data_IF_443028076603
#
_entry.id   IF_443028076603
#
_cell.length_a   1.000
_cell.length_b   1.000
_cell.length_c   1.000
_cell.angle_alpha   90.00
_cell.angle_beta   90.00
_cell.angle_gamma   90.00
#
_symmetry.space_group_name_H-M   'P 1'
#
loop_
_entity.id
_entity.type
_entity.pdbx_description
1 polymer ?
#
# COMPACT_ATOMS: atom_id res chain seq x y z
N UNK A 1 14.80 -5.35 -18.38
CA UNK A 1 14.59 -5.78 -17.24
C UNK A 1 15.84 -7.20 -16.95
N UNK A 2 16.73 -7.05 -16.62
CA UNK A 2 17.78 -8.19 -16.34
C UNK A 2 17.77 -8.91 -15.02
N UNK A 3 17.48 -10.33 -15.18
CA UNK A 3 17.67 -11.29 -14.13
C UNK A 3 18.47 -12.12 -14.19
N UNK A 4 19.25 -11.61 -12.64
CA UNK A 4 20.53 -12.16 -11.80
C UNK A 4 19.63 -13.65 -11.05
N UNK A 5 21.16 -14.73 -10.64
CA UNK A 5 20.33 -15.49 -9.88
C UNK A 5 21.63 -15.75 -8.47
N UNK A 6 21.55 -16.03 -8.11
CA UNK A 6 22.39 -15.66 -6.49
C UNK A 6 22.82 -17.90 -6.48
N UNK A 7 21.83 -18.05 -6.42
CA UNK A 7 21.26 -19.80 -6.27
C UNK A 7 20.77 -20.48 -7.38
N UNK A 8 20.56 -21.71 -7.52
CA UNK A 8 20.23 -22.45 -8.33
C UNK A 8 18.49 -22.02 -8.36
N UNK A 9 17.57 -21.70 -9.18
CA UNK A 9 16.55 -21.57 -9.69
C UNK A 9 15.85 -22.15 -10.92
N UNK A 10 14.72 -23.06 -10.95
CA UNK A 10 14.22 -23.77 -11.81
C UNK A 10 13.42 -22.83 -13.07
N UNK A 11 13.68 -22.44 -14.40
CA UNK A 11 13.07 -21.57 -15.23
C UNK A 11 11.51 -21.36 -14.71
N UNK A 12 10.79 -22.46 -14.32
CA UNK A 12 9.31 -21.97 -14.00
C UNK A 12 9.01 -20.98 -13.01
N UNK A 13 10.04 -20.48 -12.45
CA UNK A 13 9.99 -19.87 -10.70
C UNK A 13 10.94 -18.67 -11.29
N UNK A 14 11.03 -18.73 -12.60
CA UNK A 14 12.34 -17.51 -13.32
C UNK A 14 10.82 -16.36 -13.99
N UNK A 15 10.24 -17.66 -14.61
CA UNK A 15 9.15 -16.87 -15.17
C UNK A 15 8.16 -16.56 -14.86
N UNK A 16 7.70 -16.97 -13.74
CA UNK A 16 6.50 -16.62 -12.96
C UNK A 16 7.31 -15.05 -12.08
N UNK A 17 8.36 -15.05 -11.50
CA UNK A 17 8.58 -13.37 -11.06
C UNK A 17 8.60 -12.60 -12.09
N UNK A 18 8.97 -13.03 -13.32
CA UNK A 18 8.72 -12.19 -14.76
C UNK A 18 7.43 -11.47 -14.81
N UNK A 19 6.55 -12.63 -14.77
CA UNK A 19 4.92 -12.54 -14.88
C UNK A 19 4.04 -11.72 -13.88
N UNK A 20 4.88 -11.63 -12.09
CA UNK A 20 4.31 -11.11 -11.38
C UNK A 20 4.71 -9.55 -11.60
N UNK A 21 6.41 -8.90 -11.79
CA UNK A 21 6.36 -7.92 -12.01
C UNK A 21 6.05 -6.96 -13.43
N UNK A 22 5.80 -7.58 -14.71
CA UNK A 22 5.17 -7.28 -15.70
C UNK A 22 4.08 -6.90 -15.26
N UNK A 23 3.04 -7.88 -14.72
CA UNK A 23 1.60 -7.60 -14.15
C UNK A 23 0.88 -6.54 -14.07
N UNK A 24 1.96 -5.49 -13.28
CA UNK A 24 1.30 -4.11 -12.89
C UNK A 24 1.97 -3.32 -13.88
N UNK A 25 2.48 -3.89 -15.40
CA UNK A 25 2.50 -2.66 -16.68
C UNK A 25 4.16 -2.46 -16.91
N UNK A 26 4.45 -1.76 -17.37
CA UNK A 26 5.49 -1.32 -17.68
C UNK A 26 6.67 -1.43 -16.16
N UNK A 27 7.73 -2.06 -16.03
CA UNK A 27 8.21 -2.64 -15.18
C UNK A 27 9.58 -1.18 -15.27
N UNK A 28 9.24 -0.76 -13.96
CA UNK A 28 10.57 0.60 -13.90
C UNK A 28 11.53 -0.18 -13.09
N UNK A 29 11.78 -1.27 -12.80
CA UNK A 29 12.86 -2.46 -12.41
C UNK A 29 13.76 -2.89 -13.54
N UNK A 30 15.00 -2.38 -13.29
CA UNK A 30 16.06 -2.94 -14.37
C UNK A 30 16.82 -3.99 -13.96
N UNK A 31 17.09 -4.27 -12.81
CA UNK A 31 17.53 -5.17 -12.06
C UNK A 31 16.90 -6.08 -11.23
N UNK A 32 17.30 -7.41 -11.60
CA UNK A 32 16.16 -8.59 -10.36
C UNK A 32 17.18 -9.60 -10.02
N UNK A 33 17.46 -9.72 -8.87
CA UNK A 33 18.58 -10.34 -8.10
C UNK A 33 17.47 -11.77 -7.13
N UNK A 34 17.76 -12.53 -8.24
CA UNK A 34 16.69 -14.07 -6.85
C UNK A 34 17.97 -14.67 -6.11
N UNK A 35 17.55 -15.08 -5.11
CA UNK A 35 18.34 -15.98 -3.98
C UNK A 35 18.73 -15.30 -3.28
N UNK A 36 18.26 -13.73 -3.07
CA UNK A 36 18.68 -13.03 -1.34
C UNK A 36 17.80 -13.37 -0.39
N UNK A 37 18.82 -12.51 0.96
CA UNK A 37 18.03 -12.90 1.89
C UNK A 37 16.84 -12.56 2.56
N UNK A 38 16.41 -11.27 1.99
CA UNK A 38 14.95 -10.87 2.13
C UNK A 38 14.34 -10.53 0.33
N UNK A 39 12.92 -10.23 0.25
CA UNK A 39 12.61 -9.62 -1.03
C UNK A 39 12.21 -8.49 -0.30
N UNK A 40 13.21 -7.54 -1.56
CA UNK A 40 13.13 -5.73 -1.03
C UNK A 40 13.52 -4.85 -2.38
N UNK A 41 13.16 -3.67 -2.40
CA UNK A 41 13.64 -2.91 -3.36
C UNK A 41 14.91 -2.71 -2.90
N UNK A 42 15.96 -2.25 -3.72
CA UNK A 42 17.22 -1.85 -2.93
C UNK A 42 17.56 -0.21 -2.70
N UNK A 43 17.20 0.86 -1.43
CA UNK A 43 16.76 2.08 -1.24
C UNK A 43 17.87 2.77 -1.83
N UNK A 44 18.90 2.45 -2.35
CA UNK A 44 19.65 3.55 -2.87
C UNK A 44 19.70 3.19 -4.22
N UNK A 45 19.07 2.21 -4.73
CA UNK A 45 18.66 2.16 -5.93
C UNK A 45 17.50 1.21 -6.80
N UNK A 46 16.33 2.04 -6.56
CA UNK A 46 15.00 1.92 -6.54
C UNK A 46 14.82 0.89 -7.88
N UNK A 47 16.01 0.81 -9.07
CA UNK A 47 15.58 -0.36 -10.09
C UNK A 47 16.40 -1.37 -9.89
N UNK A 48 16.49 -1.87 -8.51
CA UNK A 48 17.20 -3.25 -8.24
C UNK A 48 16.17 -3.41 -7.02
N UNK A 49 15.51 -5.04 -7.84
CA UNK A 49 14.46 -5.95 -6.68
C UNK A 49 15.29 -6.87 -6.32
N UNK A 50 15.80 -7.14 -4.72
CA UNK A 50 16.13 -8.73 -4.50
C UNK A 50 15.18 -9.41 -4.19
N UNK A 51 15.12 -10.51 -4.20
CA UNK A 51 14.03 -11.59 -3.85
C UNK A 51 14.81 -13.06 -3.46
N UNK A 52 13.93 -13.52 -2.18
CA UNK A 52 14.26 -14.19 -1.30
C UNK A 52 13.45 -15.52 -2.29
N UNK A 53 13.90 -16.71 -1.83
CA UNK A 53 13.58 -17.80 -2.27
C UNK A 53 13.00 -18.81 -0.80
N UNK A 54 11.71 -19.29 -0.72
CA UNK A 54 10.65 -19.50 -1.60
C UNK A 54 10.06 -18.41 -2.13
N UNK A 55 9.29 -18.07 -2.92
CA UNK A 55 9.07 -16.91 -3.57
C UNK A 55 7.81 -16.06 -2.86
N UNK A 56 7.68 -15.54 -1.99
CA UNK A 56 6.55 -14.85 -1.85
C UNK A 56 6.07 -13.51 -2.71
N UNK A 57 4.66 -14.08 -3.36
CA UNK A 57 4.48 -13.33 -4.62
C UNK A 57 4.00 -12.08 -3.87
N UNK A 58 3.15 -11.64 -2.90
CA UNK A 58 2.95 -10.18 -2.34
C UNK A 58 3.84 -9.38 -2.10
N UNK A 59 5.36 -10.25 -1.31
CA UNK A 59 6.38 -9.44 -0.98
C UNK A 59 6.94 -8.82 -2.52
N UNK A 60 7.42 -10.06 -3.82
CA UNK A 60 7.27 -9.34 -5.15
C UNK A 60 6.36 -8.08 -5.33
N UNK A 61 5.34 -8.22 -5.57
CA UNK A 61 4.37 -7.44 -6.34
C UNK A 61 4.48 -5.74 -5.66
N UNK A 62 4.39 -6.04 -3.65
CA UNK A 62 4.05 -4.92 -2.97
C UNK A 62 5.63 -3.93 -3.11
N UNK A 63 6.97 -4.66 -3.21
CA UNK A 63 8.07 -3.85 -4.15
C UNK A 63 7.92 -2.95 -5.31
N UNK A 64 7.26 -3.91 -6.40
CA UNK A 64 7.18 -3.64 -7.50
C UNK A 64 5.86 -2.36 -7.48
N UNK A 65 5.45 -2.77 -6.61
CA UNK A 65 3.73 -1.15 -6.71
C UNK A 65 4.86 -0.44 -5.93
N UNK A 66 5.81 -0.32 -5.05
CA UNK A 66 6.50 0.78 -4.58
C UNK A 66 7.23 1.56 -5.45
N UNK A 67 8.27 0.61 -6.10
CA UNK A 67 8.88 1.00 -7.49
C UNK A 67 7.75 2.06 -8.03
N UNK A 68 6.77 1.76 -8.90
CA UNK A 68 6.16 2.39 -9.25
C UNK A 68 5.14 3.92 -8.88
N UNK A 69 5.11 3.80 -7.35
CA UNK A 69 4.10 4.48 -6.50
C UNK A 69 5.74 5.63 -6.20
N UNK A 70 6.53 5.54 -6.43
CA UNK A 70 8.02 6.51 -6.49
C UNK A 70 8.51 6.98 -7.91
N UNK A 71 8.04 6.18 -8.54
CA UNK A 71 8.91 7.01 -9.91
C UNK A 71 7.53 7.41 -11.06
N UNK A 72 6.51 7.16 -10.95
CA UNK A 72 4.94 7.68 -11.18
C UNK A 72 4.28 9.06 -10.64
N UNK A 73 4.61 10.02 -11.31
CA UNK A 73 4.03 11.41 -10.56
C UNK A 73 2.77 11.38 -10.34
N UNK A 74 2.11 10.49 -11.27
CA UNK A 74 0.09 10.36 -11.13
C UNK A 74 -0.09 9.84 -9.47
N UNK A 75 0.67 8.83 -9.38
CA UNK A 75 0.92 7.93 -7.95
C UNK A 75 1.36 9.17 -6.56
N UNK A 76 1.99 9.86 -6.99
CA UNK A 76 2.65 10.85 -5.83
C UNK A 76 2.00 11.62 -5.15
N UNK A 77 0.91 12.18 -5.95
CA UNK A 77 -0.18 13.06 -5.61
C UNK A 77 -1.16 11.95 -4.57
N UNK A 78 -0.95 10.72 -4.47
CA UNK A 78 -1.69 10.12 -3.91
C UNK A 78 -1.92 10.27 -2.32
N UNK A 79 -0.25 10.29 -2.04
CA UNK A 79 0.30 10.07 -0.38
C UNK A 79 1.44 10.97 -0.06
N UNK A 80 2.12 11.61 -1.21
CA UNK A 80 3.19 12.55 -0.71
C UNK A 80 2.56 13.61 -0.16
N UNK A 81 3.16 14.17 0.86
CA UNK A 81 3.09 15.13 1.73
C UNK A 81 3.76 16.50 0.92
N UNK A 82 2.99 17.45 0.70
CA UNK A 82 3.45 18.92 0.08
C UNK A 82 4.44 19.15 1.36
N UNK A 83 6.11 20.18 0.67
CA UNK A 83 6.65 19.98 1.91
C UNK A 83 6.44 20.94 2.77
N UNK A 84 5.61 22.05 2.78
CA UNK A 84 5.01 22.84 4.07
C UNK A 84 4.35 22.07 4.81
N UNK A 85 4.20 20.59 4.60
CA UNK A 85 3.85 19.88 5.89
C UNK A 85 4.90 19.19 6.22
N UNK A 86 6.20 18.85 5.70
CA UNK A 86 6.85 18.36 6.22
C UNK A 86 7.54 17.88 7.84
N UNK A 87 6.60 19.35 8.49
CA UNK A 87 7.21 19.13 9.94
C UNK A 87 6.34 18.57 10.68
N UNK A 88 5.08 18.21 10.24
CA UNK A 88 3.30 17.37 10.91
C UNK A 88 3.39 16.41 10.94
N UNK A 89 3.65 16.47 12.24
CA UNK A 89 3.52 14.51 12.40
C UNK A 89 2.36 13.57 11.93
N UNK A 90 1.07 14.52 11.86
CA UNK A 90 -0.10 13.50 11.55
C UNK A 90 0.08 13.83 9.56
N UNK A 91 0.40 14.84 9.25
CA UNK A 91 0.94 15.13 7.66
C UNK A 91 1.59 13.73 7.47
N UNK A 92 2.41 13.27 7.97
CA UNK A 92 3.88 11.98 7.30
C UNK A 92 3.03 11.23 7.90
N UNK A 93 2.16 10.78 9.13
CA UNK A 93 1.76 9.52 9.62
C UNK A 93 0.39 9.36 8.08
N UNK A 94 -0.20 10.38 7.86
CA UNK A 94 -1.12 10.42 6.66
C UNK A 94 -0.53 9.53 5.75
N UNK A 95 0.42 10.25 4.96
CA UNK A 95 1.38 9.98 4.49
C UNK A 95 1.36 8.54 3.67
N UNK A 96 2.26 7.95 5.15
CA UNK A 96 2.64 6.73 5.47
C UNK A 96 1.62 5.92 4.97
N UNK A 97 0.35 6.20 5.85
CA UNK A 97 -0.76 5.46 5.59
C UNK A 97 -1.46 4.95 4.03
N UNK A 98 -1.71 6.58 3.15
CA UNK A 98 -2.00 6.17 2.22
C UNK A 98 -0.74 5.53 1.33
N UNK A 99 0.35 5.92 1.20
CA UNK A 99 1.08 4.86 0.31
C UNK A 99 1.09 3.28 0.78
N UNK A 100 0.31 2.91 2.19
CA UNK A 100 0.65 1.76 2.51
C UNK A 100 -0.32 1.12 1.60
N UNK A 101 -1.72 2.01 1.47
CA UNK A 101 -2.52 1.81 0.90
C UNK A 101 -2.95 1.60 -0.05
N UNK A 102 -2.36 2.82 -0.94
CA UNK A 102 -1.53 2.60 -2.57
C UNK A 102 -0.88 1.08 -3.01
N UNK A 103 0.04 0.72 -2.45
CA UNK A 103 0.66 -0.17 -2.53
C UNK A 103 -0.20 -1.82 -2.41
N UNK A 104 -1.05 -1.45 -1.26
CA UNK A 104 -1.58 -2.73 -1.47
C UNK A 104 -3.20 -2.50 -2.78
N UNK A 105 -3.65 -1.39 -2.65
CA UNK A 105 -4.20 -1.35 -4.36
C UNK A 105 -3.88 -1.50 -5.41
N UNK A 106 -2.63 -1.37 -5.50
CA UNK A 106 -1.81 -1.77 -6.95
C UNK A 106 -1.68 -3.09 -6.84
N UNK A 107 -1.54 -3.96 -5.65
CA UNK A 107 -1.58 -5.27 -5.71
C UNK A 107 -2.74 -6.05 -5.83
N UNK A 108 -4.16 -5.19 -5.38
CA UNK A 108 -4.90 -5.43 -5.45
C UNK A 108 -5.91 -5.81 -6.71
N UNK A 109 -5.47 -4.46 -7.69
CA UNK A 109 -6.32 -4.65 -8.90
C UNK A 109 -4.49 -5.41 -9.90
N UNK A 110 -3.95 -6.46 -9.49
CA UNK A 110 -3.37 -7.62 -9.77
C UNK A 110 -4.53 -8.86 -9.60
N UNK A 111 -3.94 -8.90 -7.94
CA UNK A 111 -4.49 -10.10 -7.03
C UNK A 111 -4.78 -9.53 -5.71
N UNK A 112 -5.96 -9.36 -5.60
CA UNK A 112 -6.93 -8.77 -4.14
C UNK A 112 -7.01 -10.01 -3.12
N UNK A 113 -7.10 -11.47 -3.81
CA UNK A 113 -6.48 -12.69 -2.94
C UNK A 113 -5.60 -12.18 -1.79
N UNK A 114 -4.37 -11.74 -2.66
CA UNK A 114 -2.94 -11.95 -1.65
C UNK A 114 -3.07 -10.99 -0.89
N UNK A 115 -4.16 -9.70 -1.12
CA UNK A 115 -4.21 -8.43 -0.59
C UNK A 115 -5.48 -9.07 1.00
N UNK A 116 -6.47 -9.72 0.95
CA UNK A 116 -7.53 -10.25 1.49
C UNK A 116 -6.44 -11.41 2.92
N UNK A 117 -6.14 -12.10 1.71
CA UNK A 117 -5.44 -13.13 3.31
C UNK A 117 -4.29 -12.81 4.23
N UNK A 118 -3.57 -11.31 3.39
CA UNK A 118 -2.99 -10.68 4.67
C UNK A 118 -3.79 -9.59 5.36
N UNK A 119 -5.23 -9.30 5.52
CA UNK A 119 -5.39 -8.38 6.25
C UNK A 119 -5.92 -8.70 7.47
N UNK A 120 -5.62 -7.62 8.18
CA UNK A 120 -6.14 -7.75 9.68
C UNK A 120 -6.93 -6.38 10.25
N UNK A 121 -7.76 -6.41 10.01
CA UNK A 121 -9.07 -5.21 10.40
C UNK A 121 -8.74 -5.25 12.02
N UNK A 122 -8.31 -4.39 12.28
CA UNK A 122 -8.48 -4.14 13.80
C UNK A 122 -8.35 -2.17 13.26
N UNK A 123 -8.85 -1.20 14.90
CA UNK A 123 -8.79 -0.01 14.73
C UNK A 123 -7.18 -0.13 15.63
N UNK A 124 -6.55 1.01 15.50
CA UNK A 124 -5.35 1.27 16.06
C UNK A 124 -5.33 2.45 16.89
N UNK A 125 -5.28 2.49 18.09
CA UNK A 125 -6.02 3.79 18.83
C UNK A 125 -4.78 4.50 18.87
N UNK A 126 -5.15 6.02 19.32
CA UNK A 126 -3.91 7.30 19.11
C UNK A 126 -4.39 8.12 20.06
N UNK A 127 -3.15 9.39 20.28
CA UNK A 127 -3.43 9.97 21.04
C UNK A 127 -5.30 11.11 21.17
N UNK A 128 -5.13 11.09 19.89
CA UNK A 128 -6.40 11.56 19.74
C UNK A 128 -7.39 11.21 18.48
N UNK A 129 -8.76 11.37 18.14
CA UNK A 129 -9.28 10.77 17.17
C UNK A 129 -8.59 10.63 16.05
N UNK A 130 -7.64 11.98 15.36
CA UNK A 130 -7.35 11.93 14.15
C UNK A 130 -5.96 10.81 13.78
N UNK A 131 -5.17 11.16 14.94
CA UNK A 131 -4.17 9.90 15.37
C UNK A 131 -4.74 8.47 15.06
N UNK A 132 -6.32 8.05 15.90
CA UNK A 132 -7.10 6.97 15.74
C UNK A 132 -7.62 6.68 14.25
N UNK A 133 -7.74 7.33 13.17
CA UNK A 133 -8.45 7.57 12.19
C UNK A 133 -7.19 7.17 11.66
N UNK A 134 -6.06 7.71 11.50
CA UNK A 134 -4.86 7.43 10.05
C UNK A 134 -4.10 6.22 10.58
N UNK A 135 -4.02 5.77 11.77
CA UNK A 135 -3.70 4.76 12.14
C UNK A 135 -4.15 3.86 11.28
N UNK A 136 -5.74 3.91 11.97
CA UNK A 136 -6.60 2.73 10.95
C UNK A 136 -6.37 2.29 10.25
N UNK A 137 -6.37 3.65 9.18
CA UNK A 137 -6.41 3.66 7.58
C UNK A 137 -4.99 2.75 7.43
N UNK A 138 -3.77 3.05 8.06
CA UNK A 138 -2.49 2.27 7.54
C UNK A 138 -2.60 1.12 7.87
N UNK A 139 -4.22 0.47 8.60
CA UNK A 139 -3.95 -1.09 8.63
C UNK A 139 -5.03 -2.03 8.06
N UNK A 140 -6.12 -0.62 7.83
CA UNK A 140 -7.26 -1.62 7.08
C UNK A 140 -7.26 -1.54 5.80
N UNK A 141 -6.90 -3.03 4.99
CA UNK A 141 -6.95 -3.09 3.81
C UNK A 141 -8.18 -2.56 2.91
N UNK A 142 -9.22 -2.52 3.59
CA UNK A 142 -10.51 -2.57 2.78
C UNK A 142 -10.16 -1.55 2.42
N UNK A 143 -10.02 -0.62 2.90
CA UNK A 143 -9.43 0.91 1.64
C UNK A 143 -9.06 0.67 0.52
N UNK A 144 -7.62 -0.09 0.58
CA UNK A 144 -7.23 -0.60 -0.96
C UNK A 144 -7.94 -1.35 -1.81
N UNK A 145 -8.82 -2.15 -1.07
CA UNK A 145 -9.62 -3.26 -1.87
C UNK A 145 -10.64 -2.34 -2.50
N UNK A 146 -11.48 -1.06 -1.97
CA UNK A 146 -12.52 -0.73 -2.89
C UNK A 146 -12.26 0.66 -3.56
N UNK A 147 -10.65 0.82 -3.19
CA UNK A 147 -9.97 2.08 -4.45
C UNK A 147 -9.46 0.90 -5.68
N UNK A 148 -9.44 -0.62 -6.13
CA UNK A 148 -9.47 -1.44 -6.99
C UNK A 148 -10.36 -1.51 -7.60
N UNK A 149 -12.12 -1.27 -7.11
CA UNK A 149 -13.06 -1.24 -6.94
C UNK A 149 -13.76 -2.78 -7.05
N UNK A 150 -13.11 -3.34 -5.84
CA UNK A 150 -13.78 -4.61 -5.04
C UNK A 150 -14.26 -4.02 -3.71
N UNK A 151 -15.50 -3.21 -3.76
CA UNK A 151 -16.12 -2.68 -3.36
C UNK A 151 -16.86 -3.93 -2.23
N UNK A 152 -17.60 -5.06 -2.61
CA UNK A 152 -18.24 -6.03 -1.96
C UNK A 152 -17.49 -6.80 -0.85
N UNK A 153 -16.22 -6.98 -1.23
CA UNK A 153 -15.15 -7.40 -0.20
C UNK A 153 -14.63 -6.20 0.72
N UNK A 154 -14.36 -5.37 -0.17
CA UNK A 154 -14.21 -3.96 0.77
C UNK A 154 -15.20 -4.03 2.48
N UNK A 155 -16.24 -3.95 2.33
CA UNK A 155 -17.24 -3.58 3.00
C UNK A 155 -17.48 -4.66 3.83
N UNK A 156 -17.39 -5.87 3.53
CA UNK A 156 -17.36 -7.17 4.60
C UNK A 156 -15.93 -6.54 5.17
N UNK A 157 -14.83 -6.82 4.93
CA UNK A 157 -13.59 -6.36 5.93
C UNK A 157 -14.08 -5.34 6.78
N UNK A 158 -14.33 -3.93 6.00
CA UNK A 158 -14.31 -2.95 7.28
C UNK A 158 -15.66 -3.03 8.23
N UNK A 159 -16.83 -3.86 7.55
CA UNK A 159 -18.14 -4.11 8.73
C UNK A 159 -17.40 -5.07 10.41
N UNK A 160 -15.82 -5.55 9.69
CA UNK A 160 -15.48 -6.34 11.12
C UNK A 160 -14.81 -5.50 11.94
N UNK A 161 -14.57 -4.12 11.91
CA UNK A 161 -13.90 -2.72 12.67
C UNK A 161 -15.53 -2.57 13.30
N UNK A 162 -16.94 -2.89 13.06
CA UNK A 162 -18.11 -1.92 13.48
C UNK A 162 -18.30 -2.25 15.19
N UNK A 163 -17.51 -3.15 15.87
CA UNK A 163 -17.63 -3.21 17.55
C UNK A 163 -17.04 -1.99 18.34
N UNK A 164 -15.87 -1.56 17.17
CA UNK A 164 -15.74 -0.50 18.21
C UNK A 164 -16.10 1.32 18.14
N UNK A 165 -15.75 2.26 19.18
CA UNK A 165 -16.10 3.50 19.40
C UNK A 165 -16.21 4.15 18.36
N UNK A 166 -15.01 4.34 18.17
CA UNK A 166 -14.08 4.77 17.00
C UNK A 166 -14.78 4.40 15.52
N UNK A 167 -15.21 3.83 15.25
CA UNK A 167 -15.91 2.91 14.16
C UNK A 167 -16.74 4.06 13.18
N UNK A 168 -17.61 4.14 13.98
CA UNK A 168 -18.18 5.26 13.04
C UNK A 168 -17.46 6.82 12.45
N UNK A 169 -16.89 6.90 13.37
CA UNK A 169 -15.73 8.16 12.49
C UNK A 169 -15.04 8.03 11.96
N UNK A 170 -14.17 6.49 11.83
CA UNK A 170 -13.85 5.81 10.92
C UNK A 170 -14.40 5.58 9.88
N UNK A 171 -15.60 4.72 9.70
CA UNK A 171 -16.11 4.55 8.21
C UNK A 171 -16.41 5.95 7.92
N UNK A 172 -16.82 7.10 8.49
CA UNK A 172 -16.94 8.19 7.17
C UNK A 172 -15.82 8.66 6.86
N UNK A 173 -15.01 8.83 7.13
CA UNK A 173 -13.42 8.66 7.05
C UNK A 173 -12.75 8.28 5.65
N UNK A 174 -13.60 6.56 6.06
CA UNK A 174 -12.75 5.68 4.92
C UNK A 174 -13.83 5.93 3.51
N UNK A 175 -15.44 6.36 4.31
CA UNK A 175 -15.76 6.52 2.40
C UNK A 175 -15.44 7.81 2.09
N UNK A 176 -14.72 9.06 2.58
CA UNK A 176 -14.42 10.21 2.25
C UNK A 176 -12.90 9.70 1.12
N UNK A 177 -12.02 9.06 1.82
CA UNK A 177 -10.39 8.34 1.60
C UNK A 177 -11.02 7.83 0.22
N UNK A 178 -11.90 6.29 0.50
CA UNK A 178 -12.20 5.91 -0.87
C UNK A 178 -12.57 6.19 -2.13
N UNK A 179 -13.17 7.59 -2.28
CA UNK A 179 -13.77 8.52 -3.20
C UNK A 179 -13.08 9.37 -3.26
N UNK A 180 -12.24 9.43 -2.65
CA UNK A 180 -11.37 11.05 -2.67
C UNK A 180 -9.62 10.72 -2.43
N UNK A 181 -9.39 9.74 -3.00
CA UNK A 181 -8.13 8.94 -2.81
C UNK A 181 -6.77 9.43 -3.02
N UNK A 182 -6.14 10.46 -2.32
CA UNK A 182 -5.36 11.40 -2.34
C UNK A 182 -5.10 12.09 -1.03
N UNK A 183 -3.62 12.56 -1.32
CA UNK A 183 -3.18 13.06 0.61
C UNK A 183 -3.90 14.71 0.90
N UNK A 184 -3.64 15.54 0.06
CA UNK A 184 -4.23 16.51 0.53
C UNK A 184 -5.93 16.68 1.05
N UNK A 185 -6.84 16.13 0.07
CA UNK A 185 -8.48 16.36 0.22
C UNK A 185 -8.33 15.28 1.29
N UNK A 186 -7.64 14.16 1.64
CA UNK A 186 -7.74 13.13 2.78
C UNK A 186 -7.09 14.07 4.10
N UNK A 187 -6.13 14.99 3.99
CA UNK A 187 -5.39 15.72 4.98
C UNK A 187 -6.49 16.76 5.67
N UNK A 188 -7.07 17.53 4.20
CA UNK A 188 -7.78 18.58 5.13
C UNK A 188 -9.31 18.26 5.51
N UNK A 189 -9.98 16.80 5.04
CA UNK A 189 -10.86 16.74 6.11
C UNK A 189 -11.00 16.54 7.66
N UNK A 190 -9.59 15.56 7.43
CA UNK A 190 -9.32 15.08 8.86
C UNK A 190 -9.68 16.15 10.06
N UNK A 191 -8.80 17.66 9.27
CA UNK A 191 -8.70 19.05 10.11
C UNK A 191 -9.97 19.63 10.32
N UNK A 192 -10.51 19.61 9.00
CA UNK A 192 -12.09 20.59 8.97
C UNK A 192 -12.93 19.31 10.09
N UNK A 193 -12.82 18.53 10.02
CA UNK A 193 -13.51 17.39 10.92
C UNK A 193 -13.02 17.14 12.44
N UNK A 194 -12.15 17.04 12.59
CA UNK A 194 -11.77 16.68 14.02
C UNK A 194 -9.86 18.04 14.54
N UNK A 195 -9.96 18.75 14.19
CA UNK A 195 -8.77 19.53 13.91
C UNK A 195 -8.69 20.57 14.62
N UNK A 196 -9.48 20.26 16.19
CA UNK A 196 -9.90 20.95 17.28
C UNK A 196 -9.02 20.57 18.44
#
# INVERSE_FOLDING_TARGET
>A
MEIVTLVPVGEETLAEIRQLIESMGPSPIDVVVVGAEETRLEPSDLYVLKISVPVDKYAVLKEVAYAHAVTDPQYAEVWAAPPELAADQLAQELSLALLRRLLDALVAKVDAGLVIERARPEIVEGDTLLYTLVRTLAVDASASLAVSGRVAEALQLLSRLAGHPAYEAYRKFWDFVTSNFKFLPAYNWLLLMYGK
#
